data_IF_377497723735
#
_entry.id   IF_377497723735
#
_cell.length_a   1.000
_cell.length_b   1.000
_cell.length_c   1.000
_cell.angle_alpha   90.00
_cell.angle_beta   90.00
_cell.angle_gamma   90.00
#
_symmetry.space_group_name_H-M   'P 1'
#
loop_
_entity.id
_entity.type
_entity.pdbx_description
1 polymer ?
#
# COMPACT_ATOMS: atom_id res chain seq x y z
N UNK A 1 20.84 5.06 19.10
CA UNK A 1 20.14 6.12 17.93
C UNK A 1 20.37 5.23 17.23
N UNK A 2 19.14 4.92 16.51
CA UNK A 2 19.09 4.08 15.08
C UNK A 2 18.84 5.53 14.10
N UNK A 3 20.25 5.49 13.01
CA UNK A 3 20.28 6.14 12.25
C UNK A 3 19.33 6.06 11.04
N UNK A 4 18.08 6.81 10.56
CA UNK A 4 17.52 6.44 9.42
C UNK A 4 19.09 6.49 8.14
N UNK A 5 19.06 5.46 7.14
CA UNK A 5 19.43 5.51 6.10
C UNK A 5 18.43 5.32 4.85
N UNK A 6 18.71 6.42 4.37
CA UNK A 6 17.41 6.03 2.79
C UNK A 6 17.68 4.98 2.27
N UNK A 7 17.19 4.55 2.19
CA UNK A 7 17.04 3.39 0.93
C UNK A 7 16.12 3.86 -0.08
N UNK A 8 17.10 5.40 -0.49
CA UNK A 8 16.16 5.84 -1.86
C UNK A 8 16.34 5.35 -3.36
N UNK A 9 17.10 4.26 -3.30
CA UNK A 9 18.00 4.06 -5.09
C UNK A 9 16.69 2.88 -5.37
N UNK A 10 16.21 2.20 -4.62
CA UNK A 10 15.42 1.17 -5.38
C UNK A 10 14.02 1.57 -5.45
N UNK A 11 13.44 2.21 -4.65
CA UNK A 11 12.11 2.74 -4.54
C UNK A 11 11.92 4.19 -5.91
N UNK A 12 12.81 4.31 -5.81
CA UNK A 12 13.37 6.11 -6.55
C UNK A 12 12.93 5.34 -8.41
N UNK A 13 13.23 4.05 -8.70
CA UNK A 13 13.12 3.65 -9.83
C UNK A 13 11.64 3.11 -10.33
N UNK A 14 11.22 3.00 -9.29
CA UNK A 14 9.22 2.45 -9.59
C UNK A 14 8.92 3.77 -9.20
N UNK A 15 9.23 5.02 -9.03
CA UNK A 15 8.16 6.11 -8.54
C UNK A 15 8.08 7.34 -9.58
N UNK A 16 9.09 7.28 -10.34
CA UNK A 16 9.42 8.17 -10.94
C UNK A 16 7.84 8.67 -12.14
N UNK A 17 7.48 9.74 -12.49
CA UNK A 17 7.00 10.55 -13.43
C UNK A 17 5.66 10.31 -13.28
N UNK A 18 5.22 10.64 -12.02
CA UNK A 18 4.02 11.16 -11.54
C UNK A 18 3.40 12.47 -11.62
N UNK A 19 4.16 13.45 -12.57
CA UNK A 19 4.12 15.05 -12.37
C UNK A 19 2.58 15.51 -13.38
N UNK A 20 1.78 16.06 -12.86
CA UNK A 20 0.58 16.88 -13.88
C UNK A 20 0.82 16.51 -14.94
N UNK A 21 1.72 17.37 -15.51
CA UNK A 21 2.03 17.86 -16.80
C UNK A 21 1.98 16.39 -17.75
N UNK A 22 2.78 15.55 -16.92
CA UNK A 22 2.93 14.36 -17.90
C UNK A 22 1.69 13.55 -17.88
N UNK A 23 0.66 13.34 -16.83
CA UNK A 23 -0.32 12.65 -16.95
C UNK A 23 -1.35 13.00 -17.60
N UNK A 24 -1.77 14.77 -17.88
CA UNK A 24 -2.19 15.01 -18.55
C UNK A 24 -1.72 14.86 -20.56
N UNK A 25 -0.46 15.28 -20.65
CA UNK A 25 0.15 14.76 -21.74
C UNK A 25 -0.15 13.66 -22.29
N UNK A 26 -0.05 12.45 -21.31
CA UNK A 26 0.09 11.12 -21.81
C UNK A 26 -1.63 10.88 -21.96
N UNK A 27 -2.16 11.21 -21.35
CA UNK A 27 -3.57 11.30 -21.71
C UNK A 27 -4.62 11.75 -23.06
N UNK A 28 -3.80 12.87 -22.96
CA UNK A 28 -4.40 13.86 -24.48
C UNK A 28 -3.75 12.62 -25.67
N UNK A 29 -2.45 12.37 -25.34
CA UNK A 29 -2.17 11.52 -26.36
C UNK A 29 -2.46 9.98 -26.69
N UNK A 30 -2.71 9.33 -25.68
CA UNK A 30 -3.43 7.78 -25.78
C UNK A 30 -4.84 7.48 -25.23
N UNK A 31 -5.31 9.01 -24.84
CA UNK A 31 -7.51 8.47 -24.12
C UNK A 31 -7.27 7.91 -23.20
N UNK A 32 -6.35 7.60 -22.44
CA UNK A 32 -6.57 6.79 -21.36
C UNK A 32 -5.17 7.76 -20.03
N UNK A 33 -5.58 7.03 -19.06
CA UNK A 33 -4.22 7.34 -17.78
C UNK A 33 -3.56 6.17 -17.90
N UNK A 34 -2.02 6.57 -17.64
CA UNK A 34 -0.93 5.49 -17.72
C UNK A 34 -1.14 4.15 -16.47
N UNK A 35 -1.16 3.28 -17.28
CA UNK A 35 -0.70 2.04 -16.41
C UNK A 35 -0.79 2.01 -15.08
N UNK A 36 -1.14 1.89 -13.88
CA UNK A 36 -0.50 1.68 -12.50
C UNK A 36 0.72 0.63 -12.06
N UNK A 37 1.27 1.07 -11.60
CA UNK A 37 2.47 0.72 -10.83
C UNK A 37 3.06 0.27 -9.85
N UNK A 38 2.09 0.20 -9.24
CA UNK A 38 1.82 -0.29 -7.87
C UNK A 38 0.53 -0.95 -7.55
N UNK A 39 0.32 -2.42 -6.96
CA UNK A 39 -0.54 -3.21 -6.69
C UNK A 39 -0.54 -3.16 -4.84
N UNK A 40 -2.05 -2.94 -4.35
CA UNK A 40 -1.93 -2.89 -2.95
C UNK A 40 -3.04 -3.78 -2.87
N UNK A 41 -2.68 -5.13 -2.43
CA UNK A 41 -3.53 -6.28 -2.23
C UNK A 41 -3.81 -6.36 -0.08
N UNK A 42 -4.97 -6.19 0.26
CA UNK A 42 -5.24 -6.45 1.42
C UNK A 42 -5.79 -7.73 1.43
N UNK A 43 -4.59 -8.63 2.24
CA UNK A 43 -5.06 -10.31 2.36
C UNK A 43 -5.89 -10.62 3.08
N UNK A 44 -6.03 -9.68 4.17
CA UNK A 44 -6.80 -9.53 5.06
C UNK A 44 -7.21 -7.85 5.77
N UNK A 45 -8.62 -7.71 6.44
CA UNK A 45 -8.65 -6.79 7.69
C UNK A 45 -8.19 -6.37 8.59
N UNK A 46 -7.27 -7.10 9.29
CA UNK A 46 -7.35 -7.13 11.05
C UNK A 46 -5.56 -6.48 10.85
N UNK A 47 -5.57 -6.25 12.35
CA UNK A 47 -4.63 -5.67 12.76
C UNK A 47 -3.86 -6.41 14.59
N UNK A 48 -3.25 -6.55 14.40
CA UNK A 48 -2.50 -7.02 16.21
C UNK A 48 -2.11 -5.84 16.91
N UNK A 49 -2.28 -4.29 15.94
CA UNK A 49 -1.79 -3.35 16.10
C UNK A 49 -2.72 -1.83 16.54
N UNK A 50 -3.01 -1.25 17.68
CA UNK A 50 -4.12 -0.30 17.74
C UNK A 50 -3.69 1.50 17.71
N UNK A 51 -2.38 1.62 16.79
CA UNK A 51 -1.75 3.25 16.66
C UNK A 51 -2.71 4.05 16.05
N UNK A 52 -2.60 5.39 17.44
CA UNK A 52 -3.25 6.32 17.44
C UNK A 52 -3.75 7.01 15.87
N UNK A 53 -2.79 7.17 15.19
CA UNK A 53 -3.44 7.76 13.55
C UNK A 53 -3.74 6.57 12.63
N UNK A 54 -4.40 5.64 13.05
CA UNK A 54 -4.25 4.61 12.21
C UNK A 54 -5.60 4.16 12.00
N UNK A 55 -6.99 4.26 11.35
CA UNK A 55 -8.07 4.08 11.23
C UNK A 55 -8.94 2.91 11.86
N UNK A 56 -7.62 1.47 12.50
CA UNK A 56 -8.45 0.50 13.61
C UNK A 56 -8.32 1.08 14.62
N UNK A 57 -8.29 2.77 15.32
CA UNK A 57 -8.32 2.75 16.45
C UNK A 57 -9.78 3.69 16.60
N UNK A 58 -9.97 3.69 15.10
CA UNK A 58 -11.49 4.74 15.62
C UNK A 58 -12.90 3.92 14.96
N UNK A 59 -12.33 3.25 13.68
CA UNK A 59 -13.55 2.82 13.04
C UNK A 59 -13.23 1.38 12.99
N UNK A 60 -14.59 0.58 13.42
CA UNK A 60 -14.53 -1.09 13.19
C UNK A 60 -14.81 -1.12 11.41
N UNK A 61 -13.87 -2.29 11.44
CA UNK A 61 -13.90 -3.04 10.11
C UNK A 61 -13.94 -4.36 10.46
N UNK A 62 -15.23 -4.96 10.08
CA UNK A 62 -15.49 -6.37 10.09
C UNK A 62 -14.12 -7.55 9.64
N UNK A 63 -14.02 -8.42 10.20
CA UNK A 63 -12.67 -9.66 9.74
C UNK A 63 -13.02 -10.26 8.80
N UNK A 64 -12.81 -9.76 7.81
CA UNK A 64 -12.32 -10.63 6.04
C UNK A 64 -11.24 -10.70 6.24
N UNK A 65 -10.79 -12.36 5.66
CA UNK A 65 -9.93 -12.68 4.91
C UNK A 65 -9.99 -13.38 3.65
N UNK A 66 -8.78 -12.81 2.56
CA UNK A 66 -9.07 -12.99 0.87
C UNK A 66 -8.96 -14.70 0.92
N UNK A 67 -9.70 -15.38 -0.36
CA UNK A 67 -9.53 -16.00 -0.21
C UNK A 67 -8.89 -16.42 -1.44
N UNK A 68 -8.01 -17.74 -1.13
CA UNK A 68 -6.93 -18.42 -2.40
C UNK A 68 -7.04 -17.63 -3.80
N UNK A 69 -8.44 -18.30 -4.38
CA UNK A 69 -8.90 -18.33 -5.02
C UNK A 69 -8.83 -16.57 -5.67
N UNK A 70 -9.31 -15.72 -5.49
CA UNK A 70 -9.46 -14.25 -5.15
C UNK A 70 -7.57 -13.96 -5.76
N UNK A 71 -6.80 -14.36 -4.31
CA UNK A 71 -5.63 -14.10 -4.57
C UNK A 71 -4.80 -14.46 -6.17
N UNK A 72 -4.88 -15.74 -6.26
CA UNK A 72 -4.44 -16.29 -7.55
C UNK A 72 -5.15 -15.35 -8.71
N UNK A 73 -6.33 -15.22 -8.72
CA UNK A 73 -6.79 -14.25 -10.05
C UNK A 73 -6.37 -12.90 -10.19
N UNK A 74 -6.17 -12.51 -9.06
CA UNK A 74 -5.09 -11.04 -8.88
C UNK A 74 -4.04 -11.27 -9.20
N UNK A 75 -2.94 -12.49 -9.08
CA UNK A 75 -1.69 -12.42 -9.89
C UNK A 75 -1.77 -13.12 -11.02
N UNK A 76 -2.89 -13.64 -11.44
CA UNK A 76 -3.09 -14.18 -12.99
C UNK A 76 -3.27 -13.22 -13.77
N UNK A 77 -4.08 -12.19 -13.40
CA UNK A 77 -4.42 -11.10 -14.12
C UNK A 77 -3.25 -10.29 -14.61
N UNK A 78 -2.66 -9.77 -13.17
CA UNK A 78 -1.01 -9.15 -13.30
C UNK A 78 -0.16 -9.69 -14.27
N UNK A 79 0.05 -11.47 -14.74
CA UNK A 79 0.52 -12.02 -15.25
C UNK A 79 0.31 -11.76 -16.60
N UNK A 80 -0.88 -12.55 -17.04
CA UNK A 80 -1.75 -11.71 -18.57
C UNK A 80 -2.13 -10.23 -19.39
N UNK A 81 -1.62 -9.54 -18.16
CA UNK A 81 -1.15 -8.44 -18.84
C UNK A 81 0.29 -7.65 -18.70
N UNK A 82 1.58 -8.54 -18.28
CA UNK A 82 2.64 -8.59 -18.61
C UNK A 82 3.60 -7.21 -17.30
N UNK A 83 2.19 -7.29 -16.28
CA UNK A 83 2.94 -6.38 -15.13
C UNK A 83 4.43 -6.64 -14.32
N UNK A 84 5.35 -5.90 -14.45
CA UNK A 84 6.66 -5.57 -14.31
C UNK A 84 6.75 -4.40 -12.65
N UNK A 85 5.73 -4.38 -12.13
CA UNK A 85 5.71 -3.41 -11.28
C UNK A 85 5.60 -3.81 -10.00
N UNK A 86 5.67 -3.07 -8.58
CA UNK A 86 5.43 -3.19 -7.47
C UNK A 86 4.04 -4.15 -6.77
N UNK A 87 4.22 -4.86 -6.14
CA UNK A 87 3.43 -5.75 -5.19
C UNK A 87 3.47 -5.84 -4.34
N UNK A 88 2.42 -5.10 -3.67
CA UNK A 88 2.33 -5.22 -1.94
C UNK A 88 1.23 -6.12 -1.24
N UNK A 89 1.93 -6.78 -0.83
CA UNK A 89 0.83 -7.99 0.02
C UNK A 89 0.25 -7.29 1.61
N UNK A 90 0.04 -5.92 1.40
CA UNK A 90 -0.87 -5.47 2.45
C UNK A 90 -1.47 -3.95 1.75
N UNK A 91 -2.11 -3.71 3.07
CA UNK A 91 -3.10 -2.55 2.81
C UNK A 91 -3.27 -1.77 4.37
N UNK A 92 -4.32 -1.80 4.36
CA UNK A 92 -4.16 -1.61 6.05
C UNK A 92 -4.53 -2.53 7.42
N UNK A 93 -3.73 -3.80 7.22
CA UNK A 93 -3.22 -4.33 8.03
C UNK A 93 -1.94 -4.77 8.34
N UNK A 94 -2.37 -6.21 9.52
CA UNK A 94 -1.12 -6.72 9.75
C UNK A 94 -0.49 -7.73 8.84
N UNK A 95 0.44 -7.61 7.77
CA UNK A 95 0.38 -9.01 6.46
C UNK A 95 1.39 -10.25 7.28
N UNK A 96 1.50 -9.63 8.36
CA UNK A 96 2.19 -11.49 8.92
C UNK A 96 1.06 -11.93 10.21
N UNK A 97 0.09 -11.48 10.15
CA UNK A 97 -1.27 -12.47 10.69
C UNK A 97 -1.73 -13.47 9.38
N UNK A 98 -1.45 -12.77 8.04
CA UNK A 98 -2.24 -14.04 6.83
C UNK A 98 -1.02 -15.16 7.02
N UNK A 99 -1.25 -16.14 7.78
CA UNK A 99 -0.95 -17.64 7.79
C UNK A 99 -0.29 -18.33 6.41
N UNK A 100 -0.62 -17.84 5.08
CA UNK A 100 -0.55 -18.18 4.13
C UNK A 100 0.90 -17.48 2.85
N UNK A 101 0.64 -16.54 3.71
CA UNK A 101 1.76 -15.49 3.49
C UNK A 101 3.14 -15.75 2.60
N UNK A 102 3.87 -16.76 2.99
CA UNK A 102 4.69 -17.96 2.29
C UNK A 102 3.79 -18.68 1.33
N UNK A 103 3.11 -19.19 1.17
CA UNK A 103 2.22 -19.58 -0.64
C UNK A 103 2.15 -18.56 -0.84
N UNK A 104 1.32 -17.48 -0.87
CA UNK A 104 1.42 -16.28 -1.81
C UNK A 104 2.47 -15.56 -2.45
N UNK A 105 3.52 -15.70 -1.57
CA UNK A 105 4.75 -14.86 -1.95
C UNK A 105 5.21 -16.17 -3.57
N UNK A 106 5.41 -17.65 -3.00
CA UNK A 106 5.82 -18.46 -3.86
C UNK A 106 4.83 -18.37 -5.04
N UNK A 107 3.75 -18.22 -5.00
CA UNK A 107 2.89 -18.41 -5.99
C UNK A 107 3.15 -17.01 -7.13
N UNK A 108 2.91 -16.13 -6.57
CA UNK A 108 3.50 -14.60 -7.36
C UNK A 108 4.87 -14.80 -7.80
N UNK A 109 5.85 -15.42 -7.52
CA UNK A 109 6.94 -15.51 -7.83
C UNK A 109 6.94 -17.02 -8.75
N UNK A 110 6.69 -17.66 -8.86
CA UNK A 110 6.38 -18.68 -9.46
C UNK A 110 5.96 -18.30 -10.73
N UNK A 111 4.92 -17.17 -10.95
CA UNK A 111 4.28 -16.74 -12.51
C UNK A 111 5.09 -15.65 -12.92
N UNK A 112 5.93 -14.86 -12.49
CA UNK A 112 6.66 -14.31 -12.57
C UNK A 112 7.63 -13.63 -11.70
N UNK A 113 8.99 -14.11 -12.21
CA UNK A 113 9.86 -13.30 -11.70
C UNK A 113 10.48 -11.87 -11.80
N UNK A 114 9.86 -10.96 -12.67
CA UNK A 114 9.40 -9.54 -13.05
C UNK A 114 8.58 -8.86 -12.04
N UNK A 115 7.86 -9.94 -11.00
CA UNK A 115 7.42 -8.64 -9.99
C UNK A 115 7.95 -8.40 -8.99
N UNK A 116 8.23 -7.42 -8.68
CA UNK A 116 8.22 -6.54 -7.22
C UNK A 116 7.54 -6.76 -5.93
N UNK A 117 7.99 -8.12 -5.15
CA UNK A 117 6.84 -8.20 -3.97
C UNK A 117 7.45 -7.38 -2.89
N UNK A 118 6.86 -6.60 -2.46
CA UNK A 118 7.05 -6.12 -1.24
C UNK A 118 6.22 -6.40 0.08
N UNK A 119 6.30 -5.96 0.90
CA UNK A 119 5.62 -6.20 2.33
C UNK A 119 6.39 -4.61 3.13
N UNK A 120 4.92 -3.84 4.54
CA UNK A 120 4.89 -2.87 5.23
C UNK A 120 4.51 -4.04 6.50
N UNK A 121 5.37 -4.06 7.71
CA UNK A 121 5.29 -4.80 9.20
C UNK A 121 5.36 -3.66 10.47
N UNK A 122 4.37 -3.93 11.17
CA UNK A 122 4.76 -3.07 12.72
C UNK A 122 5.79 -4.59 13.22
N UNK A 123 6.46 -5.54 12.78
CA UNK A 123 7.62 -6.36 13.20
C UNK A 123 6.78 -7.12 14.23
N UNK A 124 5.88 -7.47 14.96
CA UNK A 124 5.68 -7.97 16.36
C UNK A 124 5.40 -8.81 15.90
N UNK A 125 5.14 -9.69 14.71
CA UNK A 125 5.33 -11.09 14.52
C UNK A 125 6.75 -11.67 13.84
N UNK A 126 7.48 -10.86 13.98
CA UNK A 126 8.59 -11.35 12.73
C UNK A 126 9.85 -11.78 13.67
N UNK A 127 10.34 -12.49 13.03
CA UNK A 127 11.42 -13.19 13.33
C UNK A 127 12.49 -13.25 12.28
N UNK A 128 13.45 -13.14 12.77
CA UNK A 128 15.19 -13.57 11.86
C UNK A 128 14.30 -14.79 11.20
N UNK A 129 14.29 -15.82 11.07
CA UNK A 129 14.05 -16.89 10.37
C UNK A 129 12.64 -16.66 9.50
N UNK A 130 11.58 -16.01 9.82
CA UNK A 130 11.01 -15.72 9.59
C UNK A 130 11.07 -14.95 8.31
N UNK A 131 12.15 -14.17 8.29
CA UNK A 131 12.52 -13.14 7.45
C UNK A 131 13.20 -13.57 5.87
N UNK A 132 14.60 -14.40 6.51
CA UNK A 132 15.51 -15.48 5.95
C UNK A 132 14.41 -15.84 4.85
N UNK A 133 13.22 -16.81 5.85
CA UNK A 133 12.81 -17.43 4.78
C UNK A 133 11.90 -16.49 3.73
N UNK A 134 11.32 -15.77 3.95
CA UNK A 134 10.51 -14.69 2.78
C UNK A 134 11.22 -14.32 2.00
N UNK A 135 12.53 -14.16 2.26
CA UNK A 135 14.03 -13.90 1.19
C UNK A 135 14.23 -15.00 0.05
N UNK A 136 14.39 -16.10 0.63
CA UNK A 136 14.48 -17.74 0.06
C UNK A 136 13.18 -17.73 -0.64
N UNK A 137 12.09 -17.53 -0.48
CA UNK A 137 11.05 -17.70 -1.30
C UNK A 137 10.50 -16.41 -2.45
N UNK A 138 11.33 -15.39 -2.53
CA UNK A 138 11.26 -14.22 -3.38
C UNK A 138 10.51 -13.35 -3.13
N UNK A 139 10.86 -13.00 -1.54
CA UNK A 139 9.92 -11.56 -1.42
C UNK A 139 11.33 -10.63 -2.01
N UNK A 140 10.92 -9.29 -2.54
CA UNK A 140 12.21 -8.39 -2.18
C UNK A 140 12.71 -7.57 -1.89
N UNK A 141 11.50 -6.91 -1.08
CA UNK A 141 11.72 -5.76 -0.14
C UNK A 141 10.84 -6.25 1.12
N UNK A 142 11.23 -5.37 2.09
CA UNK A 142 10.31 -5.37 3.60
C UNK A 142 10.47 -4.28 4.52
N UNK A 143 9.03 -3.37 4.40
CA UNK A 143 9.69 -2.26 5.45
C UNK A 143 9.52 -2.54 6.96
N UNK A 144 9.73 -1.85 7.65
CA UNK A 144 9.63 -2.91 9.51
C UNK A 144 9.36 -1.11 9.91
N UNK A 145 8.10 -0.94 10.32
CA UNK A 145 7.88 0.54 11.08
C UNK A 145 7.96 0.22 12.25
N UNK A 146 8.69 1.09 13.26
CA UNK A 146 8.47 1.36 14.65
C UNK A 146 7.71 2.21 14.84
N UNK A 147 6.36 1.92 15.58
CA UNK A 147 5.48 2.45 16.03
C UNK A 147 5.93 2.96 17.77
N UNK A 148 6.70 2.52 18.08
CA UNK A 148 6.88 3.04 19.74
C UNK A 148 6.57 4.27 20.21
N UNK A 149 6.95 5.31 19.04
CA UNK A 149 6.73 6.36 19.32
C UNK A 149 5.14 7.17 19.32
N UNK A 150 4.18 6.75 18.92
CA UNK A 150 3.01 6.60 18.67
C UNK A 150 2.28 5.80 19.84
N UNK A 151 2.74 5.42 21.08
CA UNK A 151 1.75 4.51 22.10
C UNK A 151 1.48 3.29 21.56
N UNK A 152 2.36 2.39 20.92
CA UNK A 152 2.22 1.54 20.46
C UNK A 152 1.92 0.41 21.62
N UNK A 153 1.05 -0.70 21.54
CA UNK A 153 1.01 -1.59 22.76
C UNK A 153 1.70 -2.38 23.14
N UNK A 154 3.00 -2.74 22.34
CA UNK A 154 4.06 -3.82 22.51
C UNK A 154 5.06 -2.85 22.53
N UNK A 155 5.63 -1.72 22.95
CA UNK A 155 6.95 -1.47 23.05
C UNK A 155 8.15 -1.61 23.23
N UNK A 156 8.02 -2.92 24.55
CA UNK A 156 8.86 -4.26 24.76
C UNK A 156 8.90 -5.32 23.58
N UNK A 157 8.07 -5.82 23.23
CA UNK A 157 8.28 -6.42 22.63
C UNK A 157 8.64 -6.44 21.12
N UNK A 158 8.68 -5.25 21.04
CA UNK A 158 9.41 -4.60 19.25
C UNK A 158 10.69 -4.78 19.56
N UNK A 159 11.64 -4.06 20.68
CA UNK A 159 12.73 -4.32 20.70
C UNK A 159 13.80 -5.99 21.03
N UNK A 160 12.58 -6.53 21.45
CA UNK A 160 13.20 -8.44 21.62
C UNK A 160 13.01 -8.33 20.03
N UNK A 161 12.33 -8.73 19.38
CA UNK A 161 12.29 -8.88 18.36
C UNK A 161 12.72 -8.38 16.90
N UNK A 162 12.88 -7.24 16.54
CA UNK A 162 13.21 -6.40 15.81
C UNK A 162 15.13 -5.84 15.86
N UNK A 163 15.10 -6.08 16.91
CA UNK A 163 16.84 -5.89 17.51
C UNK A 163 17.46 -6.82 16.67
N UNK A 164 17.49 -7.95 16.57
CA UNK A 164 18.24 -8.93 16.13
C UNK A 164 18.03 -9.16 14.72
N UNK A 165 17.35 -8.57 14.02
CA UNK A 165 16.74 -8.69 12.45
C UNK A 165 17.50 -6.89 12.14
N UNK A 166 17.31 -6.08 13.51
CA UNK A 166 17.94 -4.75 13.11
C UNK A 166 19.72 -4.86 12.73
N UNK A 167 20.19 -5.73 13.82
CA UNK A 167 21.57 -6.02 13.63
C UNK A 167 22.19 -7.12 12.63
N UNK A 168 21.57 -7.66 11.69
CA UNK A 168 21.81 -8.69 10.66
C UNK A 168 21.20 -7.72 9.31
N UNK A 169 20.52 -7.31 9.12
CA UNK A 169 19.91 -6.40 7.91
C UNK A 169 20.46 -5.24 8.29
N UNK A 170 20.77 -4.66 8.92
CA UNK A 170 21.38 -3.02 8.97
C UNK A 170 21.59 -2.37 7.41
N UNK A 171 22.23 -2.60 6.63
CA UNK A 171 22.88 -2.42 5.70
C UNK A 171 22.50 -2.81 4.47
N UNK A 172 21.09 -4.63 4.51
CA UNK A 172 20.71 -4.90 3.55
C UNK A 172 19.19 -3.97 3.14
N UNK A 173 19.94 -3.79 1.17
CA UNK A 173 18.84 -2.99 0.59
C UNK A 173 17.29 -3.53 0.99
N UNK A 174 17.34 -4.77 1.18
CA UNK A 174 15.91 -5.43 0.97
C UNK A 174 15.13 -5.01 2.28
N UNK A 175 16.30 -4.30 3.06
CA UNK A 175 15.28 -4.17 4.57
C UNK A 175 15.29 -2.88 4.95
N UNK A 176 13.94 -2.13 5.05
CA UNK A 176 14.02 -0.76 5.72
C UNK A 176 13.41 -0.74 6.84
N UNK A 177 14.06 -0.12 7.78
CA UNK A 177 13.37 0.65 8.89
C UNK A 177 13.25 2.27 9.32
N UNK A 178 11.57 1.93 9.46
CA UNK A 178 10.90 3.11 9.29
C UNK A 178 11.19 3.35 11.11
N UNK A 179 11.26 4.51 11.30
CA UNK A 179 10.67 5.09 12.80
C UNK A 179 9.90 6.28 12.60
N UNK A 180 8.20 5.74 12.99
CA UNK A 180 7.06 7.09 12.81
C UNK A 180 7.95 8.12 13.85
N UNK A 181 7.79 9.23 13.42
CA UNK A 181 7.79 10.68 14.24
C UNK A 181 6.49 10.77 15.16
N UNK A 182 6.44 11.77 16.23
CA UNK A 182 5.74 12.09 16.56
C UNK A 182 5.00 13.78 16.11
N UNK A 183 5.54 13.83 15.65
CA UNK A 183 5.41 15.41 15.31
C UNK A 183 5.07 15.50 13.51
N UNK A 184 5.11 14.12 12.80
CA UNK A 184 4.36 13.72 11.90
C UNK A 184 2.90 14.38 11.78
N UNK A 185 2.70 15.42 10.69
CA UNK A 185 0.79 15.00 10.14
C UNK A 185 0.45 13.81 9.40
N UNK A 186 -0.19 13.37 10.14
CA UNK A 186 -0.51 12.10 9.45
C UNK A 186 -2.31 11.73 8.43
N UNK A 187 -2.12 11.60 7.04
CA UNK A 187 -3.63 11.52 6.56
C UNK A 187 -4.38 11.03 8.05
N UNK A 188 -5.98 11.39 7.13
CA UNK A 188 -6.79 11.25 7.83
C UNK A 188 -7.90 10.06 7.61
N UNK A 189 -7.03 9.08 6.52
CA UNK A 189 -7.82 8.32 5.61
C UNK A 189 -9.34 8.25 5.32
N UNK A 190 -9.48 9.36 4.35
CA UNK A 190 -10.79 9.89 3.66
C UNK A 190 -11.49 9.99 4.94
N UNK A 191 -11.19 11.06 6.03
CA UNK A 191 -11.99 11.01 7.05
C UNK A 191 -12.65 9.85 8.42
N UNK A 192 -11.86 9.25 8.14
CA UNK A 192 -11.91 7.66 9.34
C UNK A 192 -11.38 8.15 10.12
N UNK A 193 -10.23 8.73 10.35
CA UNK A 193 -9.24 9.86 11.22
C UNK A 193 -10.27 11.08 12.16
N UNK A 194 -10.69 11.53 12.90
CA UNK A 194 -11.00 12.58 13.40
C UNK A 194 -10.03 13.47 13.45
N UNK A 195 -9.99 14.75 12.75
CA UNK A 195 -8.93 15.68 12.03
C UNK A 195 -9.65 16.92 11.65
N UNK A 196 -9.31 17.83 12.49
CA UNK A 196 -9.58 19.37 11.38
C UNK A 196 -8.69 19.52 10.33
N UNK A 197 -9.08 20.04 8.94
CA UNK A 197 -8.49 20.07 8.15
C UNK A 197 -9.25 21.44 6.94
N UNK A 198 -8.82 22.17 6.48
CA UNK A 198 -9.48 22.61 5.53
C UNK A 198 -9.49 21.89 3.93
N UNK A 199 -10.46 21.38 2.71
CA UNK A 199 -10.39 20.90 2.20
C UNK A 199 -9.66 21.75 1.12
N UNK A 200 -9.32 23.40 1.12
CA UNK A 200 -9.01 23.78 -0.13
C UNK A 200 -7.39 23.98 0.30
N UNK A 201 -7.05 23.25 1.44
CA UNK A 201 -5.19 23.64 1.48
C UNK A 201 -4.55 22.07 0.86
N UNK A 202 -5.36 21.16 0.54
CA UNK A 202 -5.38 20.31 -0.14
C UNK A 202 -5.47 20.01 -1.83
N UNK A 203 -4.43 20.02 -2.65
CA UNK A 203 -4.36 19.94 -4.22
C UNK A 203 -4.45 18.47 -4.60
N UNK A 204 -3.70 18.37 -5.24
CA UNK A 204 -3.82 17.11 -6.09
C UNK A 204 -3.59 15.80 -5.57
N UNK A 205 -3.80 14.74 -6.04
CA UNK A 205 -3.07 13.57 -5.34
C UNK A 205 -2.86 12.59 -6.06
N UNK A 206 -1.91 12.15 -5.97
CA UNK A 206 -1.44 10.96 -7.36
C UNK A 206 -1.86 9.37 -6.79
N UNK A 207 -2.13 9.34 -5.80
CA UNK A 207 -2.60 7.63 -5.24
C UNK A 207 -3.32 7.21 -6.76
N UNK A 208 -4.62 7.79 -6.98
CA UNK A 208 -5.11 7.16 -8.26
C UNK A 208 -4.74 7.07 -9.31
N UNK A 209 -3.44 7.32 -9.68
CA UNK A 209 -2.89 7.74 -11.10
C UNK A 209 -1.54 6.72 -11.27
N UNK A 210 -1.73 5.86 -9.59
CA UNK A 210 -0.33 5.07 -9.80
C UNK A 210 -0.28 3.85 -8.89
N UNK A 211 -1.82 3.60 -8.15
CA UNK A 211 -1.57 2.89 -7.21
C UNK A 211 -3.09 2.09 -7.78
N UNK A 212 -3.38 1.01 -8.31
CA UNK A 212 -4.26 0.03 -7.92
C UNK A 212 -4.58 -0.85 -6.05
N UNK A 213 -5.48 -0.63 -6.02
CA UNK A 213 -5.97 -1.09 -4.22
C UNK A 213 -7.39 -2.05 -4.25
N UNK A 214 -6.60 -3.34 -4.18
CA UNK A 214 -7.99 -3.94 -4.20
C UNK A 214 -7.64 -5.21 -2.85
N UNK A 215 -9.15 -4.50 -2.23
CA UNK A 215 -10.13 -5.45 -0.62
C UNK A 215 -10.10 -6.68 -1.07
N UNK A 216 -9.96 -7.37 -0.02
CA UNK A 216 -10.00 -8.95 0.58
C UNK A 216 -11.06 -9.30 -0.08
N UNK A 217 -12.08 -9.02 -0.60
CA UNK A 217 -13.36 -9.22 -1.04
C UNK A 217 -12.60 -9.43 -2.59
N UNK A 218 -11.87 -9.00 -3.39
CA UNK A 218 -11.63 -8.58 -4.44
C UNK A 218 -12.42 -7.66 -5.12
N UNK A 219 -12.45 -6.19 -3.96
CA UNK A 219 -13.10 -4.86 -5.06
C UNK A 219 -12.04 -4.03 -5.23
N UNK A 220 -12.39 -2.98 -6.05
CA UNK A 220 -11.23 -2.60 -6.45
C UNK A 220 -11.62 -1.05 -6.27
N UNK A 221 -10.74 -0.69 -5.25
CA UNK A 221 -11.14 1.02 -4.21
C UNK A 221 -10.25 1.78 -5.07
N UNK A 222 -10.59 3.20 -4.74
CA UNK A 222 -10.05 4.46 -5.02
C UNK A 222 -8.79 4.38 -4.77
N UNK A 223 -8.45 4.18 -3.54
CA UNK A 223 -7.01 4.32 -3.27
C UNK A 223 -6.56 3.63 -1.53
N UNK A 224 -5.48 4.10 -0.96
CA UNK A 224 -5.01 3.11 -0.20
C UNK A 224 -6.28 3.42 1.31
N UNK A 225 -6.73 4.75 1.20
CA UNK A 225 -6.75 5.61 2.28
C UNK A 225 -8.85 5.40 2.24
N UNK A 226 -8.99 4.53 1.66
CA UNK A 226 -10.23 3.98 1.63
C UNK A 226 -10.58 3.25 2.72
N UNK A 227 -10.33 2.64 3.91
CA UNK A 227 -10.53 1.93 4.69
C UNK A 227 -11.89 1.27 4.93
N UNK A 228 -12.94 1.90 4.77
CA UNK A 228 -14.23 1.41 4.91
C UNK A 228 -14.72 0.83 3.96
N UNK A 229 -14.16 0.92 2.75
CA UNK A 229 -14.71 0.43 1.01
C UNK A 229 -15.96 1.47 0.53
N UNK A 230 -15.69 2.59 0.89
CA UNK A 230 -16.55 3.51 0.50
C UNK A 230 -16.77 3.55 -1.02
N UNK A 231 -15.59 3.15 -1.60
CA UNK A 231 -15.78 3.03 -3.04
C UNK A 231 -16.00 1.60 -3.50
N UNK A 232 -16.31 1.08 -4.92
CA UNK A 232 -16.19 0.14 -5.02
C UNK A 232 -16.57 0.64 -6.68
N UNK A 233 -15.03 0.15 -7.42
CA UNK A 233 -15.10 -0.06 -9.22
C UNK A 233 -14.91 -1.06 -9.96
N UNK A 234 -15.22 -2.05 -9.32
CA UNK A 234 -15.34 -3.50 -10.03
C UNK A 234 -14.94 -4.70 -9.35
N UNK A 235 -15.10 -5.85 -9.40
CA UNK A 235 -14.19 -6.83 -8.83
C UNK A 235 -13.29 -7.87 -9.55
N UNK A 236 -12.51 -8.37 -9.16
CA UNK A 236 -11.03 -9.06 -9.57
C UNK A 236 -11.48 -10.08 -10.36
N UNK A 237 -12.75 -10.90 -8.94
CA UNK A 237 -13.25 -12.07 -9.38
C UNK A 237 -14.58 -12.43 -11.12
N UNK A 238 -14.50 -11.34 -11.15
CA UNK A 238 -15.97 -10.74 -12.26
C UNK A 238 -15.19 -9.89 -13.31
N UNK A 239 -14.27 -9.31 -13.14
CA UNK A 239 -14.15 -8.58 -13.85
C UNK A 239 -12.67 -8.50 -14.13
N UNK A 240 -12.19 -7.76 -15.42
CA UNK A 240 -10.59 -7.43 -15.92
C UNK A 240 -10.03 -6.47 -15.11
N UNK A 241 -9.03 -6.09 -14.41
CA UNK A 241 -8.09 -5.28 -13.78
C UNK A 241 -8.17 -4.15 -14.80
N UNK A 242 -7.72 -4.19 -15.96
CA UNK A 242 -7.53 -2.92 -16.82
C UNK A 242 -8.66 -2.34 -16.95
N UNK A 243 -9.78 -3.02 -17.35
CA UNK A 243 -11.25 -2.34 -17.10
C UNK A 243 -11.72 -1.31 -16.36
N UNK A 244 -11.31 -1.99 -14.68
CA UNK A 244 -11.59 -1.75 -13.39
C UNK A 244 -10.43 -0.09 -13.28
N UNK A 245 -9.03 -0.53 -13.91
CA UNK A 245 -8.49 0.98 -13.75
C UNK A 245 -8.63 1.89 -14.47
N UNK A 246 -9.33 1.39 -15.61
CA UNK A 246 -10.34 2.32 -16.70
C UNK A 246 -11.94 2.98 -16.58
N UNK A 247 -12.34 2.26 -15.16
CA UNK A 247 -13.71 2.47 -15.00
C UNK A 247 -13.78 4.05 -14.98
N UNK A 248 -15.28 4.74 -15.85
CA UNK A 248 -15.91 5.91 -16.36
C UNK A 248 -15.95 6.49 -14.91
N UNK A 249 -16.40 6.05 -13.43
CA UNK A 249 -16.24 6.55 -12.16
C UNK A 249 -14.89 6.78 -12.00
N UNK A 250 -13.64 6.17 -11.80
CA UNK A 250 -12.33 6.29 -11.57
C UNK A 250 -11.65 7.53 -12.30
N UNK A 251 -11.56 7.57 -13.81
CA UNK A 251 -11.29 8.61 -14.22
C UNK A 251 -12.25 9.76 -13.74
N UNK A 252 -13.36 9.86 -13.84
CA UNK A 252 -14.43 11.22 -13.70
C UNK A 252 -13.15 12.16 -11.97
N UNK A 253 -12.91 10.94 -11.14
CA UNK A 253 -12.09 11.34 -10.06
C UNK A 253 -10.73 11.84 -10.33
N UNK A 254 -9.83 11.19 -10.78
CA UNK A 254 -9.06 11.36 -11.97
C UNK A 254 -9.01 13.23 -12.40
N UNK A 255 -9.75 13.25 -13.37
CA UNK A 255 -10.44 14.62 -13.75
C UNK A 255 -10.38 15.73 -13.03
N UNK A 256 -11.19 15.00 -11.81
CA UNK A 256 -11.40 16.28 -10.49
C UNK A 256 -10.13 16.52 -10.38
N UNK A 257 -9.35 15.57 -9.55
CA UNK A 257 -7.65 15.91 -8.98
C UNK A 257 -6.86 16.49 -10.18
N UNK A 258 -7.09 16.34 -10.87
CA UNK A 258 -6.34 17.02 -11.99
C UNK A 258 -6.47 18.44 -11.95
N UNK A 259 -7.98 19.08 -11.95
CA UNK A 259 -8.12 20.46 -12.05
C UNK A 259 -8.11 20.57 -10.59
N UNK A 260 -7.57 20.12 -9.61
CA UNK A 260 -7.08 20.37 -8.39
C UNK A 260 -8.66 20.39 -7.18
N UNK A 261 -9.48 19.95 -7.84
CA UNK A 261 -11.08 19.75 -7.04
C UNK A 261 -10.81 17.87 -6.38
N UNK A 262 -11.63 18.36 -5.18
CA UNK A 262 -11.94 16.80 -4.67
C UNK A 262 -13.07 16.33 -4.33
N UNK A 263 -13.68 15.45 -4.95
CA UNK A 263 -14.92 15.09 -5.30
C UNK A 263 -14.76 13.03 -4.67
N UNK A 264 -15.95 12.80 -4.34
CA UNK A 264 -16.27 11.57 -3.76
C UNK A 264 -15.45 11.19 -2.38
N UNK A 265 -14.87 9.95 -1.73
CA UNK A 265 -14.08 10.10 -0.05
C UNK A 265 -12.88 11.30 -0.35
N UNK A 266 -12.65 11.53 -1.52
CA UNK A 266 -11.17 12.67 -1.31
C UNK A 266 -11.35 14.22 -1.81
N UNK A 267 -13.13 14.60 -1.11
CA UNK A 267 -13.79 15.50 -0.50
C UNK A 267 -13.50 15.48 1.13
N UNK A 268 -13.22 14.95 1.36
CA UNK A 268 -13.25 14.48 3.16
C UNK A 268 -11.58 14.16 3.33
N UNK A 269 -10.56 13.99 2.11
CA UNK A 269 -9.23 13.47 2.44
C UNK A 269 -8.30 14.64 2.83
N UNK A 270 -7.61 14.18 3.86
CA UNK A 270 -6.03 15.32 4.02
C UNK A 270 -5.06 15.08 3.49
N UNK A 271 -4.99 13.60 2.81
CA UNK A 271 -3.95 13.15 2.51
C UNK A 271 -3.73 13.73 0.47
N UNK A 272 -2.48 14.28 0.30
CA UNK A 272 -1.83 14.85 -0.50
C UNK A 272 -0.70 14.01 -0.83
N UNK A 273 -0.30 13.89 -1.88
CA UNK A 273 0.99 13.33 -2.28
C UNK A 273 1.61 13.62 -3.39
N UNK A 274 2.01 14.97 -3.33
CA UNK A 274 2.68 16.02 -4.09
C UNK A 274 4.55 16.09 -3.89
N UNK A 275 4.43 14.51 -2.69
CA UNK A 275 5.69 14.28 -2.84
C UNK A 275 6.82 13.31 -3.96
N UNK A 276 7.40 13.46 -4.78
CA UNK A 276 8.28 12.64 -4.92
C UNK A 276 9.00 12.45 -3.83
N UNK A 277 8.36 11.36 -3.23
CA UNK A 277 9.03 10.62 -1.80
C UNK A 277 9.56 9.45 -2.77
N UNK A 278 10.92 9.60 -3.44
CA UNK A 278 11.76 8.51 -3.41
C UNK A 278 11.90 8.16 -4.56
#
# INVERSE_FOLDING_TARGET
MIQQKDNKSVRANICHGTDIAHIKDYYEEHGHFPMFRQVLIETRTDCNNHCKFCPHSFCKKPLGIMSWDCYKRIIDQLYEINYNGRIALMLSNEPLLEERMEDMIVYARQKSPRFFLDMTTNGILLTLEKLDRFFELGLDNININDYRGDRNIYPDKWSSFVEPIYKAYYNNPKVSFQKRRTDEVLPNYAGNIPQEFNPSDFGFCNYPFRKITIGYSGNILLCCDDFLYDTCFGNVMTDNLLDCWNNSEIEKIKYSLLDGKRISICARCNDFQDYDIY
#
